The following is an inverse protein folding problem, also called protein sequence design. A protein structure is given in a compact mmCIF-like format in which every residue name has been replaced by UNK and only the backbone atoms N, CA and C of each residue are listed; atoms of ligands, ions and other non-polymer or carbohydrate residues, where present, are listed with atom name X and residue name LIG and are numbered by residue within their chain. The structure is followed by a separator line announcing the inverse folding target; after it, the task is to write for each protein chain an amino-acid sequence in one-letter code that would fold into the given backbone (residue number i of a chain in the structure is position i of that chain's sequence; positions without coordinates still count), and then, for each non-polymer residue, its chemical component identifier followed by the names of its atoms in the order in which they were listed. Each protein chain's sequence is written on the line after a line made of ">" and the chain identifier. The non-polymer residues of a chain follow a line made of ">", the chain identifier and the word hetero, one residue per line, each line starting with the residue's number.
data_IF_469440610053
#
_entry.id   IF_469440610053
#
_cell.length_a   1.000
_cell.length_b   1.000
_cell.length_c   1.000
_cell.angle_alpha   90.00
_cell.angle_beta   90.00
_cell.angle_gamma   90.00
#
_symmetry.space_group_name_H-M   'P 1'
#
loop_
_entity.id
_entity.type
_entity.pdbx_description
1 polymer ?
#
# COMPACT_ATOMS: atom_id res chain seq x y z
N UNK A 1 36.85 -3.22 8.63
CA UNK A 1 36.47 -3.19 7.30
C UNK A 1 35.37 -4.73 6.43
N UNK A 2 35.67 -5.73 7.33
CA UNK A 2 34.82 -7.07 6.70
C UNK A 2 33.27 -7.03 7.39
N UNK A 3 33.06 -6.09 8.25
CA UNK A 3 31.44 -5.98 8.92
C UNK A 3 30.59 -4.74 7.75
N UNK A 4 31.43 -3.92 7.36
CA UNK A 4 31.04 -3.37 6.11
C UNK A 4 30.66 -3.70 5.15
N UNK A 5 31.35 -4.83 4.74
CA UNK A 5 30.82 -5.79 3.35
C UNK A 5 29.64 -6.48 3.54
N UNK A 6 29.58 -6.94 4.68
CA UNK A 6 28.42 -8.14 5.42
C UNK A 6 27.07 -7.13 5.40
N UNK A 7 26.79 -5.75 5.43
CA UNK A 7 25.83 -4.52 5.56
C UNK A 7 25.41 -4.37 4.48
N UNK A 8 26.43 -4.27 3.74
CA UNK A 8 26.14 -3.45 1.84
C UNK A 8 25.60 -5.30 0.86
N UNK A 9 26.31 -6.64 1.75
CA UNK A 9 25.62 -7.78 0.72
C UNK A 9 24.29 -8.15 1.61
N UNK A 10 23.67 -7.38 2.43
CA UNK A 10 22.02 -7.73 3.09
C UNK A 10 21.48 -6.42 2.52
N UNK A 11 22.08 -5.72 2.13
CA UNK A 11 20.79 -4.45 1.38
C UNK A 11 20.32 -4.55 -0.48
N UNK A 12 21.30 -5.78 -0.72
CA UNK A 12 21.43 -5.95 -2.23
C UNK A 12 20.05 -7.38 -1.99
N UNK A 13 20.21 -7.82 -1.16
CA UNK A 13 19.21 -8.98 -1.15
C UNK A 13 17.33 -8.86 -0.72
N UNK A 14 17.07 -7.80 -0.05
CA UNK A 14 16.24 -6.80 0.23
C UNK A 14 15.48 -6.15 -0.85
N UNK A 15 15.06 -6.58 -2.06
CA UNK A 15 14.13 -6.24 -3.03
C UNK A 15 13.04 -6.69 -2.74
N UNK A 16 12.33 -6.66 -2.23
CA UNK A 16 11.03 -7.04 -2.46
C UNK A 16 10.02 -6.38 -4.13
N UNK A 17 10.65 -7.02 -5.01
CA UNK A 17 9.55 -6.97 -6.51
C UNK A 17 7.81 -6.52 -5.83
N UNK A 18 7.76 -5.41 -5.46
CA UNK A 18 6.33 -5.42 -5.40
C UNK A 18 6.06 -4.63 -6.93
N UNK A 19 5.49 -6.19 -7.59
CA UNK A 19 5.18 -5.36 -8.72
C UNK A 19 3.73 -5.14 -8.72
N UNK A 20 3.30 -3.74 -7.76
CA UNK A 20 1.59 -3.26 -8.13
C UNK A 20 1.32 -3.01 -9.46
N UNK A 21 0.42 -3.92 -9.96
CA UNK A 21 0.26 -3.97 -11.02
C UNK A 21 -1.32 -2.59 -10.78
N UNK A 22 -0.96 -1.57 -11.19
CA UNK A 22 -1.89 -0.45 -11.68
C UNK A 22 -2.65 -0.60 -12.72
N UNK A 23 -3.04 -1.66 -13.06
CA UNK A 23 -4.37 -1.59 -13.81
C UNK A 23 -5.48 -0.79 -13.04
N UNK A 24 -5.71 0.75 -13.77
CA UNK A 24 -5.94 1.35 -13.90
C UNK A 24 -7.54 1.09 -14.59
N UNK A 25 -9.02 1.28 -14.19
CA UNK A 25 -10.17 0.62 -15.23
C UNK A 25 -9.87 1.53 -16.33
N UNK A 26 -10.05 0.23 -17.77
CA UNK A 26 -9.82 0.39 -19.07
C UNK A 26 -10.99 1.08 -19.34
N UNK A 27 -10.87 2.39 -20.15
CA UNK A 27 -11.81 3.11 -20.89
C UNK A 27 -13.05 2.48 -20.98
N UNK A 28 -14.34 2.43 -20.72
CA UNK A 28 -15.74 1.44 -20.94
C UNK A 28 -15.62 -0.03 -20.09
N UNK A 29 -14.84 0.35 -19.03
CA UNK A 29 -15.17 -0.59 -17.68
C UNK A 29 -15.98 -0.55 -16.72
N UNK A 30 -17.06 -1.20 -16.38
CA UNK A 30 -18.14 -0.91 -15.26
C UNK A 30 -17.28 -0.84 -14.01
N UNK A 31 -17.31 0.24 -13.33
CA UNK A 31 -16.99 0.78 -11.73
C UNK A 31 -17.19 -0.19 -11.20
N UNK A 32 -16.21 -0.88 -10.49
CA UNK A 32 -16.27 -1.86 -9.50
C UNK A 32 -17.07 -1.66 -8.38
N UNK A 33 -18.02 -2.06 -7.66
CA UNK A 33 -19.22 -1.96 -6.66
C UNK A 33 -18.70 -1.93 -5.47
N UNK A 34 -18.85 -0.75 -4.24
CA UNK A 34 -17.62 -0.85 -3.32
C UNK A 34 -18.04 -2.10 -2.47
N UNK A 35 -18.88 -2.79 -2.51
CA UNK A 35 -18.70 -4.68 -1.90
C UNK A 35 -17.37 -5.01 -2.90
N UNK A 36 -16.99 -5.46 -3.84
CA UNK A 36 -16.30 -5.82 -4.85
C UNK A 36 -14.92 -5.27 -4.22
N UNK A 37 -15.11 -3.69 -4.29
CA UNK A 37 -13.51 -2.63 -4.13
C UNK A 37 -13.28 -3.53 -2.83
N UNK A 38 -14.08 -3.27 -1.94
CA UNK A 38 -13.82 -3.77 -0.28
C UNK A 38 -13.04 -5.29 0.34
N UNK A 39 -13.84 -6.70 -0.94
CA UNK A 39 -13.76 -7.85 -1.02
C UNK A 39 -11.78 -8.32 -1.69
N UNK A 40 -11.90 -6.63 -2.86
CA UNK A 40 -10.57 -7.37 -3.13
C UNK A 40 -8.99 -6.27 -2.11
N UNK A 41 -9.88 -5.97 -1.89
CA UNK A 41 -8.66 -4.33 -1.23
C UNK A 41 -8.05 -5.39 -0.07
N UNK A 42 -6.66 -5.47 0.03
CA UNK A 42 -6.07 -5.90 1.28
C UNK A 42 -5.80 -5.13 2.65
N UNK A 43 -6.53 -4.05 2.41
CA UNK A 43 -6.33 -3.09 3.84
C UNK A 43 -7.94 -1.99 3.49
N UNK A 44 -9.14 -1.79 4.54
CA UNK A 44 -10.22 -0.93 4.11
C UNK A 44 -10.50 -0.30 5.66
N UNK A 45 -10.00 1.00 5.50
CA UNK A 45 -9.86 1.73 6.91
C UNK A 45 -11.21 3.08 6.65
N UNK A 46 -11.32 3.48 8.05
CA UNK A 46 -11.96 4.51 7.96
C UNK A 46 -10.87 5.70 8.43
N UNK A 47 -10.88 6.97 8.12
CA UNK A 47 -10.19 7.59 8.83
C UNK A 47 -9.82 8.91 8.45
N UNK A 48 -9.20 10.51 8.58
CA UNK A 48 -8.92 11.36 7.85
C UNK A 48 -7.41 11.89 7.73
N UNK A 49 -7.48 12.33 5.88
CA UNK A 49 -6.49 12.91 5.64
C UNK A 49 -6.08 14.20 6.27
N UNK A 50 -4.72 14.32 6.59
CA UNK A 50 -4.37 15.10 7.83
C UNK A 50 -3.14 15.66 7.01
N UNK A 51 -2.36 15.20 6.09
CA UNK A 51 -1.93 15.72 5.13
C UNK A 51 -1.68 15.31 3.47
N UNK A 52 -1.02 16.11 2.51
CA UNK A 52 -0.92 15.70 1.46
C UNK A 52 -2.38 15.66 -0.08
N UNK A 53 -1.89 14.92 -0.71
CA UNK A 53 -3.60 14.68 -1.19
C UNK A 53 -3.27 13.48 -2.65
N UNK A 54 -4.28 13.12 -3.66
CA UNK A 54 -4.44 12.21 -4.57
C UNK A 54 -2.63 11.02 -4.86
N UNK A 55 -2.90 10.15 -4.44
CA UNK A 55 -1.75 9.03 -4.64
C UNK A 55 -0.89 8.97 -3.58
N UNK A 56 -0.11 10.55 -2.33
CA UNK A 56 0.31 10.44 -1.58
C UNK A 56 -0.23 11.25 -0.48
N UNK A 57 -0.93 10.66 0.73
CA UNK A 57 -1.51 11.16 1.80
C UNK A 57 -1.37 10.23 2.72
N UNK A 58 -1.33 11.21 4.13
CA UNK A 58 -0.80 11.08 6.05
C UNK A 58 -2.42 10.73 5.80
N UNK A 59 -2.90 10.26 6.66
CA UNK A 59 -3.88 9.62 6.88
C UNK A 59 -4.21 8.50 8.08
N UNK A 60 -4.70 9.53 9.42
CA UNK A 60 -5.31 9.30 10.50
C UNK A 60 -6.07 8.19 10.28
N UNK A 61 -5.96 6.79 11.26
CA UNK A 61 -6.85 5.62 10.96
C UNK A 61 -7.66 6.21 12.10
N UNK A 62 -8.57 5.87 11.81
CA UNK A 62 -10.00 6.11 12.96
C UNK A 62 -10.57 4.63 13.05
N UNK A 63 -10.65 3.90 12.25
CA UNK A 63 -10.62 2.47 12.35
C UNK A 63 -10.54 1.39 11.13
N UNK A 64 -10.12 0.16 11.43
CA UNK A 64 -9.85 -0.57 10.19
C UNK A 64 -11.10 -1.84 10.16
N UNK A 65 -11.65 -1.64 9.24
CA UNK A 65 -12.39 -2.91 8.44
C UNK A 65 -12.27 -4.26 8.52
N UNK A 66 -10.68 -4.02 7.49
CA UNK A 66 -9.78 -5.36 6.97
C UNK A 66 -8.50 -4.84 7.00
N UNK A 67 -7.72 -6.03 7.58
CA UNK A 67 -6.30 -6.01 6.68
C UNK A 67 -5.46 -6.11 7.95
N UNK A 68 -4.00 -5.67 8.28
CA UNK A 68 -3.24 -4.69 9.39
C UNK A 68 -2.79 -3.93 8.46
N UNK A 69 -3.08 -2.58 9.48
CA UNK A 69 -2.42 -1.56 9.37
C UNK A 69 -0.54 -1.56 10.22
N UNK A 70 0.58 -2.08 9.31
CA UNK A 70 1.34 -1.32 9.67
C UNK A 70 2.18 0.03 9.89
N UNK A 71 1.12 0.23 11.30
CA UNK A 71 1.61 1.61 11.56
C UNK A 71 3.08 1.48 11.47
N UNK A 72 3.91 2.25 10.90
CA UNK A 72 5.51 2.72 10.81
C UNK A 72 5.94 4.25 11.06
#
# INVERSE_FOLDING_TARGET
>A
MRILLLISLFSLASTPAFTQSTEGLGKGEELPTLYEMTAHSQLVIAGKVISGEVKLAQVQVDEVFRGQAKLG
#
